data_IF_826560639511
#
_entry.id   IF_826560639511
#
_cell.length_a   1.000
_cell.length_b   1.000
_cell.length_c   1.000
_cell.angle_alpha   90.00
_cell.angle_beta   90.00
_cell.angle_gamma   90.00
#
_symmetry.space_group_name_H-M   'P 1'
#
loop_
_entity.id
_entity.type
_entity.pdbx_description
1 polymer ?
#
# COMPACT_ATOMS: atom_id res chain seq x y z
N UNK A 1 21.34 9.03 8.79
CA UNK A 1 19.97 7.93 7.90
C UNK A 1 19.75 8.35 7.18
N UNK A 2 18.94 8.07 6.25
CA UNK A 2 18.30 8.11 5.33
C UNK A 2 16.84 8.60 5.50
N UNK A 3 16.87 9.44 4.75
CA UNK A 3 15.16 10.07 5.56
C UNK A 3 14.49 9.82 4.34
N UNK A 4 13.96 8.62 4.08
CA UNK A 4 12.83 7.74 3.08
C UNK A 4 11.21 8.17 2.68
N UNK A 5 10.95 8.64 1.64
CA UNK A 5 9.94 8.42 1.69
C UNK A 5 9.55 7.09 0.68
N UNK A 6 8.65 6.14 1.14
CA UNK A 6 8.58 4.76 0.39
C UNK A 6 7.15 4.56 -0.32
N UNK A 7 5.93 5.33 -0.36
CA UNK A 7 4.99 5.10 -0.92
C UNK A 7 4.34 6.49 -1.24
N UNK A 8 4.44 6.89 -2.53
CA UNK A 8 4.11 8.08 -3.33
C UNK A 8 3.09 7.67 -4.82
N UNK A 9 2.34 8.84 -4.53
CA UNK A 9 1.78 8.70 -6.34
C UNK A 9 2.03 10.19 -7.30
N UNK A 10 1.12 10.12 -8.28
CA UNK A 10 1.11 10.91 -9.17
C UNK A 10 0.14 11.30 -9.56
N UNK A 11 0.19 12.35 -11.08
CA UNK A 11 -1.30 12.48 -11.67
C UNK A 11 -1.39 11.49 -12.62
N UNK A 12 -1.07 9.77 -12.57
CA UNK A 12 -1.43 8.50 -13.56
C UNK A 12 -2.25 7.71 -12.34
N UNK A 13 -2.29 8.65 -10.63
CA UNK A 13 -3.39 7.96 -10.02
C UNK A 13 -4.61 9.03 -10.15
N UNK A 14 -5.68 7.95 -11.07
CA UNK A 14 -7.29 8.99 -11.67
C UNK A 14 -7.76 9.41 -10.22
N UNK A 15 -7.45 8.82 -8.80
CA UNK A 15 -8.75 9.56 -8.09
C UNK A 15 -6.98 10.53 -7.65
N UNK A 16 -5.95 10.48 -7.54
CA UNK A 16 -4.72 11.93 -6.99
C UNK A 16 -5.37 13.26 -8.01
N UNK A 17 -4.39 13.99 -6.97
CA UNK A 17 -4.33 15.31 -7.76
C UNK A 17 -3.24 15.03 -9.19
N UNK A 18 -4.11 16.15 -10.48
CA UNK A 18 -3.34 16.60 -11.68
C UNK A 18 -1.82 17.76 -11.54
N UNK A 19 -1.10 17.69 -10.11
CA UNK A 19 0.43 18.11 -9.87
C UNK A 19 1.30 17.60 -10.16
N UNK A 20 1.88 18.55 -10.64
CA UNK A 20 3.46 17.24 -11.54
C UNK A 20 4.24 16.81 -10.47
N UNK A 21 5.18 15.71 -11.15
CA UNK A 21 5.60 14.67 -10.15
C UNK A 21 6.88 15.54 -9.44
N UNK A 22 7.51 16.52 -10.49
CA UNK A 22 8.50 17.35 -9.94
C UNK A 22 8.22 18.08 -8.21
N UNK A 23 6.93 18.53 -8.58
CA UNK A 23 6.19 19.52 -7.20
C UNK A 23 6.16 18.61 -6.11
N UNK A 24 5.87 17.24 -5.74
CA UNK A 24 6.19 16.10 -4.99
C UNK A 24 7.00 16.15 -4.43
N UNK A 25 8.54 15.79 -5.81
CA UNK A 25 10.05 15.54 -5.33
C UNK A 25 10.83 17.05 -4.45
N UNK A 26 10.31 18.57 -4.98
CA UNK A 26 10.54 19.28 -4.51
C UNK A 26 10.09 19.40 -3.33
N UNK A 27 8.73 19.22 -2.76
CA UNK A 27 8.36 19.15 -1.72
C UNK A 27 8.89 18.41 -0.66
N UNK A 28 9.27 17.01 -0.75
CA UNK A 28 10.06 16.21 -0.27
C UNK A 28 11.57 16.14 -0.11
N UNK A 29 12.13 16.92 -1.03
CA UNK A 29 13.85 17.46 -0.61
C UNK A 29 13.24 18.84 0.29
N UNK A 30 12.42 19.41 0.16
CA UNK A 30 12.38 20.60 1.32
C UNK A 30 12.19 19.90 2.42
N UNK A 31 11.71 19.16 2.87
CA UNK A 31 11.20 17.85 3.79
C UNK A 31 12.31 17.34 4.39
N UNK A 32 13.70 17.44 3.90
CA UNK A 32 15.21 16.41 3.94
C UNK A 32 14.90 15.38 3.66
N UNK A 33 13.95 14.87 2.95
CA UNK A 33 13.86 13.50 2.07
C UNK A 33 15.08 13.01 1.10
N UNK A 34 16.19 11.83 1.56
CA UNK A 34 16.69 11.88 0.52
C UNK A 34 17.14 10.77 -0.48
N UNK A 35 15.76 9.35 0.07
CA UNK A 35 15.38 9.13 -0.93
C UNK A 35 14.07 8.91 -1.00
N UNK A 36 13.42 8.63 -2.21
CA UNK A 36 11.93 8.88 -2.25
C UNK A 36 11.95 7.56 -3.53
N UNK A 37 10.67 6.84 -3.14
CA UNK A 37 10.20 6.08 -3.87
C UNK A 37 8.70 6.31 -4.53
N UNK A 38 8.63 5.91 -6.20
CA UNK A 38 7.45 6.41 -6.73
C UNK A 38 6.61 5.07 -7.32
N UNK A 39 5.67 5.18 -6.60
CA UNK A 39 4.85 3.78 -6.03
C UNK A 39 3.56 3.75 -6.66
N UNK A 40 3.35 4.41 -8.06
CA UNK A 40 1.23 4.48 -8.68
C UNK A 40 0.98 3.06 -8.66
N UNK A 41 -0.02 2.92 -8.74
CA UNK A 41 -1.33 2.33 -8.73
C UNK A 41 -0.94 1.18 -10.29
N UNK A 42 -0.44 -0.33 -10.22
CA UNK A 42 0.00 -0.77 -11.56
C UNK A 42 -1.46 -1.07 -11.81
N UNK A 43 -0.94 -1.11 -13.50
CA UNK A 43 -2.40 -1.48 -13.96
C UNK A 43 -3.09 -2.53 -13.88
N UNK A 44 -4.61 -2.69 -13.93
CA UNK A 44 -5.16 -3.89 -13.03
C UNK A 44 -5.33 -4.98 -14.32
N UNK A 45 -5.42 -6.40 -14.30
CA UNK A 45 -5.11 -7.10 -14.85
C UNK A 45 -6.76 -7.15 -15.91
N UNK A 46 -6.57 -7.16 -17.31
CA UNK A 46 -7.87 -7.17 -18.22
C UNK A 46 -8.42 -7.96 -17.74
N UNK A 47 -8.36 -9.20 -17.35
CA UNK A 47 -9.47 -9.84 -17.44
C UNK A 47 -10.39 -9.45 -16.00
N UNK A 48 -9.57 -9.20 -14.71
CA UNK A 48 -10.17 -8.36 -13.87
C UNK A 48 -11.22 -7.48 -13.56
N UNK A 49 -10.60 -6.47 -14.79
CA UNK A 49 -11.52 -5.56 -15.37
C UNK A 49 -12.95 -6.02 -16.11
N UNK A 50 -12.69 -6.86 -16.82
CA UNK A 50 -13.88 -7.91 -17.56
C UNK A 50 -14.83 -8.21 -16.47
N UNK A 51 -14.59 -8.80 -15.20
CA UNK A 51 -14.99 -9.43 -14.33
C UNK A 51 -15.20 -8.88 -13.02
N UNK A 52 -15.17 -7.53 -13.23
CA UNK A 52 -15.31 -6.93 -11.67
C UNK A 52 -16.25 -6.57 -11.52
N UNK A 53 -17.23 -6.74 -10.25
CA UNK A 53 -18.24 -6.77 -9.97
C UNK A 53 -18.30 -4.83 -8.79
N UNK A 54 -18.77 -4.05 -8.93
CA UNK A 54 -18.62 -2.96 -8.31
C UNK A 54 -18.64 -1.61 -9.15
N UNK A 55 -18.41 -0.09 -8.55
CA UNK A 55 -18.29 0.85 -8.46
C UNK A 55 -17.75 0.96 -10.22
N UNK A 56 -18.63 1.82 -11.12
CA UNK A 56 -17.40 1.45 -12.12
C UNK A 56 -16.82 2.66 -12.57
N UNK A 57 -16.75 3.92 -11.73
CA UNK A 57 -15.13 4.38 -11.38
C UNK A 57 -14.35 3.86 -10.60
N UNK A 58 -14.69 2.96 -9.51
CA UNK A 58 -13.11 2.37 -8.88
C UNK A 58 -12.87 1.72 -10.02
N UNK A 59 -13.02 0.75 -11.14
CA UNK A 59 -13.08 -0.46 -12.31
C UNK A 59 -11.95 1.01 -13.04
N UNK A 60 -12.49 1.95 -12.73
CA UNK A 60 -11.64 2.90 -13.82
C UNK A 60 -10.31 3.48 -13.72
N UNK A 61 -10.84 3.87 -12.42
CA UNK A 61 -9.92 4.88 -11.60
C UNK A 61 -8.95 4.54 -10.47
N UNK A 62 -9.38 3.43 -10.50
CA UNK A 62 -8.40 2.81 -9.18
C UNK A 62 -6.65 2.77 -9.59
N UNK A 63 -6.26 2.70 -10.71
CA UNK A 63 -5.32 2.47 -11.14
C UNK A 63 -5.08 3.19 -12.58
N UNK A 64 -3.77 3.17 -13.28
CA UNK A 64 -3.23 3.60 -14.12
C UNK A 64 -3.46 2.71 -15.44
N UNK A 65 -3.61 3.14 -16.79
CA UNK A 65 -4.02 1.96 -17.66
C UNK A 65 -2.97 1.28 -18.13
N UNK A 66 -2.74 0.28 -18.62
CA UNK A 66 -1.73 -0.06 -19.79
C UNK A 66 -1.07 0.45 -20.70
N UNK A 67 -2.10 1.48 -21.32
CA UNK A 67 -1.36 2.73 -22.12
C UNK A 67 -0.65 3.57 -21.23
N UNK A 68 -0.79 4.06 -20.38
CA UNK A 68 -0.45 5.01 -19.31
C UNK A 68 0.87 4.72 -18.95
N UNK A 69 0.90 3.40 -18.42
CA UNK A 69 2.39 2.58 -18.27
C UNK A 69 3.42 3.07 -18.51
N UNK A 70 3.88 3.32 -20.37
CA UNK A 70 5.10 3.87 -20.62
C UNK A 70 5.17 5.29 -20.50
N UNK A 71 3.95 5.98 -20.25
CA UNK A 71 3.55 7.09 -19.83
C UNK A 71 4.73 7.57 -18.62
N UNK A 72 4.18 6.99 -17.45
CA UNK A 72 4.30 6.97 -15.80
C UNK A 72 5.71 7.15 -16.04
N UNK A 73 6.44 5.64 -16.58
CA UNK A 73 7.60 5.10 -16.62
C UNK A 73 8.24 6.44 -17.23
N UNK A 74 8.29 7.13 -18.26
CA UNK A 74 9.05 7.85 -19.13
C UNK A 74 8.75 9.12 -18.25
N UNK A 75 8.29 9.22 -17.46
CA UNK A 75 7.95 10.62 -16.32
C UNK A 75 8.93 10.69 -14.85
N UNK A 76 8.71 9.02 -14.95
CA UNK A 76 9.84 9.01 -13.47
C UNK A 76 10.86 8.81 -13.61
N UNK A 77 11.11 8.74 -14.82
CA UNK A 77 12.99 8.47 -15.37
C UNK A 77 13.54 10.06 -15.80
N UNK A 78 12.47 10.90 -16.36
CA UNK A 78 13.00 11.91 -16.46
C UNK A 78 13.10 12.75 -15.02
N UNK A 79 11.94 12.50 -14.50
CA UNK A 79 11.95 13.10 -12.88
C UNK A 79 13.24 12.71 -11.69
N UNK A 80 13.61 11.35 -11.73
CA UNK A 80 14.64 10.46 -11.45
C UNK A 80 16.26 11.06 -11.96
N UNK A 81 16.54 11.52 -13.40
CA UNK A 81 17.58 12.19 -14.06
C UNK A 81 17.35 14.03 -13.26
N UNK A 82 16.32 14.20 -13.55
CA UNK A 82 16.44 15.71 -13.30
C UNK A 82 16.90 15.78 -11.94
N UNK A 83 16.67 15.05 -10.89
CA UNK A 83 16.87 15.42 -9.52
C UNK A 83 18.01 14.61 -8.97
N UNK A 84 18.98 13.66 -9.70
CA UNK A 84 19.72 12.60 -9.26
C UNK A 84 20.70 12.94 -8.32
N UNK A 85 21.33 14.55 -8.16
CA UNK A 85 22.09 15.18 -7.36
C UNK A 85 21.62 15.74 -6.11
N UNK A 86 20.53 15.80 -5.89
CA UNK A 86 19.67 16.22 -4.81
C UNK A 86 18.77 14.94 -3.86
N UNK A 87 18.33 14.04 -4.94
CA UNK A 87 17.77 13.23 -4.03
C UNK A 87 17.60 11.87 -4.80
N UNK A 88 17.81 10.34 -4.28
CA UNK A 88 17.47 9.35 -4.91
C UNK A 88 16.48 8.51 -4.88
N UNK A 89 15.89 8.78 -6.49
CA UNK A 89 14.87 8.40 -6.65
C UNK A 89 14.76 7.05 -7.17
N UNK A 90 13.80 5.94 -6.42
CA UNK A 90 13.66 5.11 -6.85
C UNK A 90 12.29 4.58 -7.62
N UNK A 91 12.55 3.95 -8.60
CA UNK A 91 11.18 3.48 -9.32
C UNK A 91 10.52 1.92 -8.95
N UNK A 92 9.16 2.73 -8.93
CA UNK A 92 7.91 1.70 -8.19
C UNK A 92 7.46 1.77 -8.75
N UNK A 93 5.94 0.59 -7.93
CA UNK A 93 4.08 0.35 -8.47
C UNK A 93 4.18 -0.17 -6.82
N UNK A 94 2.81 0.60 -6.69
CA UNK A 94 2.16 -0.06 -5.88
C UNK A 94 1.43 -1.01 -6.77
N UNK A 95 1.14 -2.46 -6.31
CA UNK A 95 0.89 -4.01 -7.10
C UNK A 95 -0.53 -4.05 -6.13
N UNK A 96 -1.47 -4.62 -6.78
CA UNK A 96 -2.73 -4.68 -6.14
C UNK A 96 -2.66 -6.59 -6.19
N UNK A 97 -2.67 -7.17 -4.90
CA UNK A 97 -3.32 -8.76 -4.84
C UNK A 97 -4.39 -8.96 -5.30
N UNK A 98 -4.96 -9.14 -6.11
CA UNK A 98 -6.28 -9.71 -6.59
C UNK A 98 -6.47 -11.18 -6.67
N UNK A 99 -7.13 -12.02 -5.41
CA UNK A 99 -7.37 -13.57 -5.77
C UNK A 99 -7.97 -14.01 -6.70
N UNK A 100 -6.90 -15.17 -7.16
CA UNK A 100 -7.45 -15.63 -8.51
C UNK A 100 -6.81 -15.12 -10.26
N UNK A 101 -6.17 -14.44 -9.48
CA UNK A 101 -5.21 -13.30 -10.76
C UNK A 101 -3.48 -13.40 -10.56
N UNK A 102 -3.48 -14.15 -9.87
CA UNK A 102 -1.92 -14.58 -9.37
C UNK A 102 -1.14 -14.81 -10.12
N UNK A 103 -1.48 -15.00 -11.51
CA UNK A 103 -0.90 -15.85 -12.41
C UNK A 103 -0.27 -14.07 -13.06
N UNK A 104 -1.60 -13.56 -13.59
CA UNK A 104 -1.14 -12.05 -14.51
C UNK A 104 -0.34 -11.07 -13.50
N UNK A 105 -0.59 -10.86 -12.35
CA UNK A 105 0.21 -10.15 -11.85
C UNK A 105 1.40 -10.88 -11.59
N UNK A 106 1.90 -12.15 -11.12
CA UNK A 106 3.43 -12.57 -11.62
C UNK A 106 4.06 -12.06 -13.14
N UNK A 107 2.97 -12.02 -13.95
CA UNK A 107 3.47 -12.26 -15.01
C UNK A 107 3.77 -10.69 -15.33
N UNK A 108 2.74 -9.61 -15.10
CA UNK A 108 3.13 -8.03 -14.75
C UNK A 108 4.68 -7.69 -14.38
N UNK A 109 4.31 -8.16 -13.49
CA UNK A 109 6.34 -7.69 -12.00
C UNK A 109 7.26 -7.99 -12.88
N UNK A 110 7.37 -9.80 -13.62
CA UNK A 110 8.77 -10.19 -14.17
C UNK A 110 8.45 -9.57 -15.58
N UNK A 111 7.53 -8.95 -16.34
CA UNK A 111 7.40 -7.72 -17.24
C UNK A 111 8.51 -6.86 -17.20
N UNK A 112 8.00 -6.05 -15.88
CA UNK A 112 8.76 -4.23 -15.49
C UNK A 112 9.80 -4.56 -14.39
N UNK A 113 9.97 -5.96 -14.70
CA UNK A 113 11.57 -6.25 -13.37
C UNK A 113 12.72 -5.38 -13.89
N UNK A 114 13.17 -5.11 -15.23
CA UNK A 114 14.13 -4.64 -15.39
C UNK A 114 14.35 -3.17 -14.86
N UNK A 115 13.32 -2.73 -15.21
CA UNK A 115 12.57 -0.77 -14.70
C UNK A 115 12.49 -1.13 -12.93
N UNK A 116 12.21 -1.72 -12.26
CA UNK A 116 11.64 -1.46 -10.96
C UNK A 116 12.65 -1.54 -10.26
N UNK A 117 13.06 -1.13 -9.07
CA UNK A 117 13.06 -1.26 -7.77
C UNK A 117 12.54 -1.54 -6.39
N UNK A 118 11.62 -1.30 -6.43
CA UNK A 118 10.23 -1.60 -5.31
C UNK A 118 9.38 -1.67 -5.55
N UNK A 119 8.72 -2.78 -4.91
CA UNK A 119 7.20 -2.76 -5.15
C UNK A 119 6.54 -2.91 -4.03
N UNK A 120 5.31 -2.07 -3.70
CA UNK A 120 4.10 -2.27 -2.52
C UNK A 120 3.45 -2.95 -3.44
N UNK A 121 3.00 -4.41 -2.46
CA UNK A 121 2.15 -5.37 -2.40
C UNK A 121 0.85 -4.99 -1.94
N UNK A 122 -0.33 -4.50 -2.33
CA UNK A 122 -1.12 -4.02 -1.34
C UNK A 122 -2.41 -5.09 -1.60
N UNK A 123 -3.68 -4.88 -0.74
CA UNK A 123 -4.83 -5.27 -1.18
C UNK A 123 -6.10 -4.18 -0.57
N UNK A 124 -6.27 -3.26 -1.93
CA UNK A 124 -7.28 -2.73 -1.82
C UNK A 124 -8.83 -3.41 -2.09
N UNK A 125 -8.42 -4.74 -2.53
CA UNK A 125 -9.67 -5.72 -3.21
C UNK A 125 -9.60 -7.19 -2.06
N UNK A 126 -11.20 -7.31 -1.76
CA UNK A 126 -11.51 -8.73 -1.12
C UNK A 126 -12.00 -9.46 -1.57
N UNK A 127 -13.04 -10.33 -2.09
CA UNK A 127 -14.00 -11.61 -1.95
C UNK A 127 -15.08 -11.17 -1.14
N UNK A 128 -15.94 -10.64 -1.12
CA UNK A 128 -17.64 -11.11 -0.09
C UNK A 128 -17.90 -12.55 0.05
N UNK A 129 -18.86 -12.49 0.33
CA UNK A 129 -19.40 -13.46 1.12
C UNK A 129 -20.37 -14.51 -0.32
N UNK A 130 -20.52 -13.79 -1.47
CA UNK A 130 -20.86 -13.93 -2.53
C UNK A 130 -19.56 -14.86 -3.78
N UNK A 131 -18.55 -14.33 -3.33
CA UNK A 131 -17.49 -14.57 -3.74
C UNK A 131 -17.26 -13.87 -4.80
N UNK A 132 -17.64 -12.53 -4.78
CA UNK A 132 -17.07 -11.50 -6.17
C UNK A 132 -16.38 -10.78 -5.24
N UNK A 133 -15.21 -10.14 -5.94
CA UNK A 133 -14.36 -9.43 -5.55
C UNK A 133 -14.23 -7.71 -5.52
N UNK A 134 -14.72 -7.55 -4.34
CA UNK A 134 -15.11 -5.41 -3.70
C UNK A 134 -13.89 -5.11 -3.21
N UNK A 135 -14.31 -3.72 -3.72
CA UNK A 135 -12.71 -2.82 -3.33
C UNK A 135 -13.32 -2.75 -1.51
N UNK A 136 -12.72 -2.59 -0.92
CA UNK A 136 -12.16 -2.69 0.52
C UNK A 136 -12.26 -1.01 1.25
N UNK A 137 -12.20 -0.19 0.20
CA UNK A 137 -11.75 1.56 0.56
C UNK A 137 -11.91 2.42 -0.12
N UNK A 138 -12.70 2.29 -1.17
CA UNK A 138 -13.58 3.17 -2.02
C UNK A 138 -14.81 3.54 -0.91
N UNK A 139 -15.08 3.42 -0.62
CA UNK A 139 -16.49 4.67 0.27
C UNK A 139 -16.90 3.51 1.66
N UNK A 140 -17.42 4.38 2.73
CA UNK A 140 -17.79 3.65 3.59
C UNK A 140 -19.26 2.62 3.23
N UNK A 141 -20.27 3.63 2.41
CA UNK A 141 -21.56 3.06 1.67
C UNK A 141 -21.54 1.85 1.22
N UNK A 142 -20.06 1.82 0.05
CA UNK A 142 -20.12 0.69 -0.87
C UNK A 142 -19.37 -0.42 0.06
N UNK A 143 -18.57 -0.50 0.91
CA UNK A 143 -18.14 -0.88 1.89
C UNK A 143 -19.46 -2.14 2.92
N UNK A 144 -20.08 -0.65 3.45
CA UNK A 144 -21.19 -1.46 4.36
C UNK A 144 -22.15 -1.94 3.35
N UNK A 145 -22.33 -1.99 2.01
CA UNK A 145 -23.45 -2.87 1.00
C UNK A 145 -22.60 -4.44 0.83
N UNK A 146 -21.22 -4.53 0.28
CA UNK A 146 -20.58 -5.39 -0.07
C UNK A 146 -20.31 -5.92 1.04
N UNK A 147 -19.93 -5.51 2.25
CA UNK A 147 -19.39 -6.58 3.40
C UNK A 147 -20.10 -6.67 4.53
N UNK A 148 -22.02 -6.10 4.44
CA UNK A 148 -23.48 -5.92 5.05
C UNK A 148 -23.16 -7.45 6.34
N UNK A 149 -23.10 -8.65 5.85
CA UNK A 149 -23.24 -9.75 6.51
C UNK A 149 -21.99 -9.72 7.18
N UNK A 150 -20.61 -9.49 7.17
CA UNK A 150 -19.37 -9.62 7.81
C UNK A 150 -19.31 -8.92 9.22
N UNK A 151 -20.07 -7.72 8.86
CA UNK A 151 -20.29 -6.63 9.36
C UNK A 151 -20.88 -6.81 10.91
N UNK A 152 -21.83 -7.63 10.36
CA UNK A 152 -22.67 -8.36 11.83
C UNK A 152 -21.50 -8.91 12.63
N UNK A 153 -20.85 -9.56 12.06
CA UNK A 153 -19.66 -10.49 12.96
C UNK A 153 -17.99 -10.12 12.37
N UNK A 154 -17.68 -8.61 12.66
CA UNK A 154 -16.38 -7.76 12.16
C UNK A 154 -15.01 -8.78 12.37
N UNK A 155 -14.87 -10.04 13.03
CA UNK A 155 -13.76 -10.65 13.45
C UNK A 155 -13.94 -11.55 12.12
N UNK A 156 -14.88 -12.02 11.47
CA UNK A 156 -15.41 -12.43 9.87
C UNK A 156 -14.54 -11.19 8.97
N UNK A 157 -14.87 -10.29 8.93
CA UNK A 157 -14.25 -9.57 8.34
C UNK A 157 -12.91 -9.30 7.99
N UNK A 158 -12.52 -9.22 9.23
CA UNK A 158 -10.70 -9.20 9.80
C UNK A 158 -10.38 -10.64 9.64
N UNK A 159 -10.71 -11.44 9.64
CA UNK A 159 -10.05 -12.90 8.99
C UNK A 159 -10.04 -13.17 8.01
N UNK A 160 -10.81 -12.99 6.86
CA UNK A 160 -10.58 -12.85 5.25
C UNK A 160 -10.18 -11.85 4.71
N UNK A 161 -10.01 -10.39 5.05
CA UNK A 161 -8.92 -9.78 4.95
C UNK A 161 -7.52 -9.85 5.38
N UNK A 162 -6.96 -10.75 6.57
CA UNK A 162 -6.05 -11.06 7.03
C UNK A 162 -5.42 -12.79 6.13
N UNK A 163 -6.89 -13.77 5.72
CA UNK A 163 -6.17 -14.44 4.92
C UNK A 163 -6.17 -14.03 3.08
N UNK A 164 -6.31 -12.63 2.75
CA UNK A 164 -5.91 -12.55 1.41
C UNK A 164 -4.54 -11.69 1.76
N UNK A 165 -4.63 -10.61 2.89
CA UNK A 165 -3.28 -10.58 3.42
C UNK A 165 -2.37 -11.66 3.14
N UNK A 166 -2.32 -12.49 3.42
CA UNK A 166 -1.81 -13.96 3.97
C UNK A 166 -1.62 -14.61 2.46
N UNK A 167 -2.25 -14.89 1.74
CA UNK A 167 -2.72 -15.45 0.12
C UNK A 167 -1.27 -14.78 -0.67
N UNK A 168 -1.44 -13.01 -0.23
CA UNK A 168 -0.40 -12.11 -1.17
C UNK A 168 1.08 -12.60 -0.81
N UNK A 169 1.23 -12.98 0.05
CA UNK A 169 2.62 -13.54 0.21
C UNK A 169 3.24 -14.45 -0.23
N UNK A 170 2.32 -15.39 -0.66
CA UNK A 170 2.48 -16.63 -1.82
C UNK A 170 2.51 -15.79 -2.94
N UNK A 171 2.66 -15.07 -3.41
CA UNK A 171 3.19 -14.59 -4.69
C UNK A 171 4.53 -14.68 -4.56
N UNK A 172 5.33 -15.19 -5.87
CA UNK A 172 6.79 -15.83 -5.96
C UNK A 172 7.17 -14.68 -7.50
N UNK A 173 7.98 -14.47 -7.74
CA UNK A 173 7.62 -13.68 -8.86
C UNK A 173 9.85 -13.48 -8.87
N UNK A 174 10.63 -13.75 -10.33
CA UNK A 174 12.14 -13.78 -10.43
C UNK A 174 12.56 -12.63 -10.44
N UNK A 175 12.62 -12.03 -9.51
CA UNK A 175 13.27 -10.29 -9.53
C UNK A 175 14.27 -10.36 -7.95
N UNK A 176 15.01 -9.42 -8.31
CA UNK A 176 15.94 -8.65 -7.46
C UNK A 176 15.05 -7.63 -6.65
N UNK A 177 13.91 -7.32 -7.00
CA UNK A 177 13.22 -6.42 -6.48
C UNK A 177 12.52 -6.32 -5.33
N UNK A 178 12.96 -5.02 -4.25
CA UNK A 178 12.56 -4.76 -2.90
C UNK A 178 10.86 -5.07 -2.62
N UNK A 179 10.40 -5.53 -1.97
CA UNK A 179 9.23 -5.88 -1.80
C UNK A 179 8.30 -5.28 -0.26
N UNK A 180 7.38 -4.66 -0.06
CA UNK A 180 7.11 -4.20 0.87
C UNK A 180 5.28 -4.97 1.10
N UNK A 181 4.90 -5.35 2.47
CA UNK A 181 3.55 -5.61 2.18
C UNK A 181 3.38 -3.71 2.55
N UNK A 182 1.99 -3.81 1.44
CA UNK A 182 1.55 -2.47 1.93
C UNK A 182 0.10 -1.98 3.05
N UNK A 183 0.03 -0.90 3.50
CA UNK A 183 -0.55 -0.85 4.96
C UNK A 183 -1.92 -1.55 5.27
N UNK A 184 -0.95 -2.74 5.99
CA UNK A 184 -1.22 -4.21 6.30
C UNK A 184 -2.64 -4.16 7.64
N UNK A 185 -3.17 -2.58 7.77
CA UNK A 185 -4.55 -2.67 8.29
C UNK A 185 -5.72 -1.90 7.52
N UNK A 186 -5.46 -1.88 6.37
CA UNK A 186 -6.40 -0.92 5.76
C UNK A 186 -7.73 -1.57 5.74
N UNK A 187 -8.51 -2.52 6.20
CA UNK A 187 -9.27 -3.50 6.55
C UNK A 187 -10.38 -2.34 7.85
N UNK A 188 -9.27 -1.39 8.70
CA UNK A 188 -9.78 -0.39 9.47
C UNK A 188 -10.11 0.81 9.13
N UNK A 189 -10.15 0.92 7.81
CA UNK A 189 -10.13 2.47 7.17
C UNK A 189 -11.48 3.09 7.72
N UNK A 190 -12.56 2.05 7.58
CA UNK A 190 -14.35 2.87 8.19
C UNK A 190 -14.13 2.32 9.83
N UNK A 191 -13.12 2.12 10.73
CA UNK A 191 -13.59 1.34 11.87
C UNK A 191 -14.51 2.45 12.67
N UNK A 192 -14.11 3.58 12.47
CA UNK A 192 -15.13 4.65 13.54
C UNK A 192 -16.89 4.80 13.07
N UNK A 193 -16.77 4.80 11.27
CA UNK A 193 -18.23 4.72 11.22
C UNK A 193 -18.69 3.63 10.72
N UNK A 194 -18.24 2.57 11.46
CA UNK A 194 -18.75 1.09 11.73
C UNK A 194 -18.87 0.52 13.10
N UNK A 195 -18.21 1.01 14.23
CA UNK A 195 -17.70 0.94 15.08
C UNK A 195 -16.67 -0.79 15.23
N UNK A 196 -16.00 -0.94 14.46
CA UNK A 196 -15.63 -1.99 14.64
C UNK A 196 -14.53 -1.98 16.00
N UNK A 197 -14.78 -3.60 15.92
CA UNK A 197 -14.14 -3.90 17.31
C UNK A 197 -12.40 -4.00 17.44
N UNK A 198 -11.77 -4.18 18.27
CA UNK A 198 -10.20 -4.32 18.38
C UNK A 198 -9.86 -6.22 17.97
N UNK A 199 -9.14 -6.08 17.14
CA UNK A 199 -8.56 -7.56 16.61
C UNK A 199 -8.56 -8.70 17.77
N UNK A 200 -9.55 -9.90 17.90
CA UNK A 200 -9.43 -11.11 18.61
C UNK A 200 -7.95 -11.54 18.93
N UNK A 201 -8.08 -12.70 19.37
CA UNK A 201 -6.38 -13.06 19.39
C UNK A 201 -6.67 -14.41 18.31
N UNK A 202 -7.27 -14.62 17.69
CA UNK A 202 -7.22 -15.42 16.35
C UNK A 202 -6.55 -14.80 15.31
N UNK A 203 -7.16 -13.29 15.30
CA UNK A 203 -6.70 -12.49 14.15
C UNK A 203 -5.37 -12.25 14.73
N UNK A 204 -4.79 -11.49 16.24
CA UNK A 204 -3.65 -11.41 16.67
C UNK A 204 -2.76 -12.71 16.43
N UNK A 205 -3.11 -13.51 16.19
CA UNK A 205 -2.27 -15.01 15.87
C UNK A 205 -1.98 -14.78 14.38
N UNK A 206 -2.95 -14.86 13.40
CA UNK A 206 -3.14 -14.66 11.91
C UNK A 206 -1.88 -13.61 11.55
N UNK A 207 -2.18 -12.14 12.39
CA UNK A 207 -1.08 -11.02 12.32
C UNK A 207 -0.01 -11.61 12.49
N UNK A 208 0.59 -12.19 13.91
CA UNK A 208 1.92 -12.92 13.94
C UNK A 208 2.49 -13.36 12.63
N UNK A 209 1.71 -14.48 12.34
CA UNK A 209 2.00 -15.68 11.55
C UNK A 209 2.56 -14.62 10.36
N UNK A 210 1.78 -13.71 9.50
CA UNK A 210 1.79 -13.18 8.16
C UNK A 210 3.08 -12.15 8.78
N UNK A 211 3.70 -11.89 9.77
CA UNK A 211 4.83 -11.03 10.06
C UNK A 211 6.23 -11.82 10.15
N UNK A 212 5.58 -13.08 10.64
CA UNK A 212 6.74 -13.99 10.46
C UNK A 212 7.46 -14.65 8.90
N UNK A 213 6.05 -14.91 8.16
CA UNK A 213 6.52 -14.52 6.94
C UNK A 213 6.97 -13.90 5.80
N UNK A 214 6.62 -12.36 6.76
CA UNK A 214 7.62 -11.24 5.66
C UNK A 214 8.60 -11.12 6.28
N UNK A 215 9.10 -11.69 7.45
CA UNK A 215 10.68 -11.49 8.02
C UNK A 215 11.05 -12.96 7.14
N UNK A 216 10.68 -14.02 7.02
CA UNK A 216 11.54 -15.12 6.46
C UNK A 216 11.34 -14.75 5.02
N UNK A 217 11.04 -14.15 4.21
CA UNK A 217 10.92 -13.41 3.13
C UNK A 217 11.79 -12.30 2.91
N UNK A 218 12.32 -12.28 3.89
CA UNK A 218 13.56 -10.66 3.69
C UNK A 218 12.67 -9.43 3.29
N UNK A 219 11.07 -8.94 3.36
CA UNK A 219 10.54 -8.22 2.86
C UNK A 219 10.33 -7.11 3.94
N UNK A 220 9.71 -6.22 4.01
CA UNK A 220 9.53 -4.99 4.46
C UNK A 220 8.22 -4.54 4.54
N UNK A 221 7.74 -3.53 5.36
CA UNK A 221 6.54 -3.25 6.00
C UNK A 221 6.27 -1.65 5.52
N UNK A 222 5.33 -1.41 4.31
CA UNK A 222 4.96 0.06 4.49
C UNK A 222 4.22 0.29 5.50
N UNK A 223 5.10 1.23 6.66
CA UNK A 223 4.15 1.79 7.57
C UNK A 223 3.90 3.66 6.92
N UNK A 224 2.73 2.84 6.80
CA UNK A 224 1.99 4.29 6.18
C UNK A 224 1.05 5.42 7.03
N UNK A 225 1.34 6.62 6.99
CA UNK A 225 1.13 7.56 7.60
C UNK A 225 -0.67 8.06 7.27
N UNK A 226 -1.01 7.42 6.22
CA UNK A 226 -2.63 8.05 5.26
C UNK A 226 -3.68 7.64 6.45
N UNK A 227 -3.88 6.85 7.33
CA UNK A 227 -4.64 6.46 7.49
C UNK A 227 -5.15 7.27 9.27
N UNK A 228 -3.97 8.38 9.44
CA UNK A 228 -4.03 9.40 10.11
C UNK A 228 -4.99 10.69 9.78
N UNK A 229 -5.07 10.84 8.70
CA UNK A 229 -5.81 11.89 8.42
C UNK A 229 -7.24 11.40 7.72
N UNK A 230 -7.47 10.20 7.61
CA UNK A 230 -9.10 9.50 6.96
C UNK A 230 -9.85 9.97 8.25
N UNK A 231 -10.96 10.13 7.95
CA UNK A 231 -12.03 10.91 9.04
C UNK A 231 -12.56 9.83 9.57
N UNK A 232 -12.88 8.54 9.49
CA UNK A 232 -13.36 7.05 10.22
C UNK A 232 -12.08 6.25 10.46
N UNK A 233 -10.64 6.44 10.18
CA UNK A 233 -9.56 5.56 10.86
C UNK A 233 -9.04 5.88 12.42
N UNK A 234 -8.08 7.37 11.89
CA UNK A 234 -7.69 7.83 13.13
C UNK A 234 -5.84 7.25 13.52
N UNK A 235 -5.62 6.12 12.76
CA UNK A 235 -4.46 5.00 13.05
C UNK A 235 -3.78 5.20 11.82
N UNK A 236 -2.30 4.47 12.01
CA UNK A 236 -1.34 4.55 10.37
C UNK A 236 -1.74 3.06 10.38
N UNK A 237 -1.23 2.89 9.35
CA UNK A 237 -1.34 1.28 8.95
C UNK A 237 0.25 1.00 8.44
N UNK A 238 0.45 -0.64 9.31
CA UNK A 238 -0.26 -1.08 10.30
C UNK A 238 -0.26 -0.16 11.43
N UNK A 239 -1.42 -0.66 12.97
CA UNK A 239 -1.06 0.14 13.95
C UNK A 239 0.18 -0.14 14.40
N UNK A 240 0.03 0.88 15.68
CA UNK A 240 1.20 0.70 16.49
C UNK A 240 1.66 -0.71 17.11
N UNK A 241 0.79 -1.44 17.47
CA UNK A 241 0.53 -2.35 18.05
C UNK A 241 1.60 -3.37 17.29
N UNK A 242 0.82 -3.35 15.98
CA UNK A 242 1.36 -4.26 15.11
C UNK A 242 3.12 -3.91 14.86
N UNK A 243 3.34 -2.55 14.22
CA UNK A 243 4.63 -2.03 14.29
C UNK A 243 5.68 -2.68 15.01
N UNK A 244 4.57 -2.83 16.89
CA UNK A 244 5.66 -2.84 17.65
C UNK A 244 6.28 -4.64 18.04
N UNK A 245 5.21 -5.21 17.44
CA UNK A 245 5.78 -6.72 17.05
C UNK A 245 6.57 -6.48 15.87
N UNK A 246 6.00 -6.21 14.81
CA UNK A 246 7.46 -6.17 14.05
C UNK A 246 8.80 -5.66 13.83
N UNK A 247 9.05 -5.20 14.58
CA UNK A 247 9.87 -4.71 15.02
C UNK A 247 10.76 -5.37 16.34
N UNK A 248 10.20 -5.89 17.05
CA UNK A 248 10.79 -7.02 17.84
C UNK A 248 11.38 -8.00 17.17
N UNK A 249 10.93 -8.84 15.96
CA UNK A 249 11.13 -9.64 15.42
C UNK A 249 12.35 -9.44 13.99
N UNK A 250 12.36 -7.95 13.77
CA UNK A 250 13.79 -7.11 13.11
C UNK A 250 13.01 -7.35 11.44
N UNK A 251 11.36 -6.77 11.39
CA UNK A 251 11.25 -6.93 10.28
C UNK A 251 11.54 -5.41 9.61
N UNK A 252 12.10 -4.89 8.29
CA UNK A 252 12.46 -3.01 8.32
C UNK A 252 11.22 -2.88 8.21
N UNK A 253 10.99 -1.42 8.65
CA UNK A 253 10.09 -0.65 8.36
C UNK A 253 10.45 0.64 7.21
N UNK A 254 9.28 0.78 6.50
CA UNK A 254 9.62 2.13 5.58
C UNK A 254 8.68 2.79 5.65
N UNK A 255 8.98 4.34 5.89
CA UNK A 255 7.76 5.28 6.05
C UNK A 255 7.25 5.76 4.51
N UNK A 256 5.78 5.58 5.03
CA UNK A 256 5.03 5.96 3.49
C UNK A 256 4.12 6.95 3.70
N UNK A 257 3.51 7.75 3.07
CA UNK A 257 3.24 8.96 3.06
C UNK A 257 1.86 9.01 2.59
N UNK A 258 2.28 7.70 1.42
CA UNK A 258 0.88 7.90 0.09
C UNK A 258 -0.06 8.94 -0.39
N UNK A 259 0.66 9.85 -0.28
CA UNK A 259 0.51 10.86 -0.70
C UNK A 259 0.20 11.09 -2.30
N UNK A 260 -0.85 11.58 -2.49
CA UNK A 260 -2.03 11.68 -3.57
C UNK A 260 -2.26 13.27 -3.94
N UNK A 261 -1.41 14.16 -2.96
CA UNK A 261 -1.22 15.52 -3.38
C UNK A 261 -0.04 16.05 -2.82
N UNK A 262 0.89 16.89 -3.27
CA UNK A 262 2.02 18.05 -2.83
C UNK A 262 1.92 18.29 -1.22
N UNK A 263 0.40 18.25 -1.04
CA UNK A 263 0.32 18.95 0.54
C UNK A 263 0.38 17.57 1.69
N UNK A 264 -0.15 16.11 1.16
CA UNK A 264 -0.18 15.24 1.58
C UNK A 264 1.63 14.60 1.95
N UNK A 265 2.44 15.19 0.90
CA UNK A 265 3.72 14.70 1.18
C UNK A 265 3.95 15.15 2.33
N UNK A 266 5.12 13.95 2.97
CA UNK A 266 5.85 14.00 4.24
C UNK A 266 4.98 14.26 5.45
N UNK A 267 3.35 13.79 5.39
CA UNK A 267 2.78 14.14 6.52
C UNK A 267 3.08 13.09 7.62
N UNK A 268 2.86 13.67 8.75
CA UNK A 268 2.82 12.70 10.12
C UNK A 268 4.55 11.70 9.98
N UNK A 269 5.37 11.93 9.42
CA UNK A 269 6.93 11.80 9.26
C UNK A 269 7.20 11.61 10.83
N UNK A 270 7.46 12.49 11.40
CA UNK A 270 8.13 12.66 13.16
C UNK A 270 6.99 11.95 13.97
N UNK A 271 5.55 11.94 13.37
CA UNK A 271 4.85 10.93 14.17
C UNK A 271 4.79 9.58 14.38
N UNK A 272 5.33 8.78 13.00
CA UNK A 272 5.66 7.57 12.46
C UNK A 272 7.20 7.05 13.98
N UNK A 273 8.00 7.90 12.88
CA UNK A 273 9.54 8.38 13.56
C UNK A 273 9.54 7.56 14.70
N UNK A 274 8.49 8.58 15.57
CA UNK A 274 8.71 8.79 16.89
C UNK A 274 8.50 7.27 17.90
N UNK A 275 6.94 6.40 17.07
CA UNK A 275 6.84 4.97 17.23
C UNK A 275 7.74 4.24 17.34
N UNK A 276 9.13 4.12 16.59
CA UNK A 276 10.25 3.40 15.97
C UNK A 276 11.05 3.68 17.04
N UNK A 277 11.06 5.25 17.50
CA UNK A 277 12.37 5.76 18.56
C UNK A 277 12.19 5.24 19.93
N UNK A 278 10.60 4.87 20.30
CA UNK A 278 9.99 4.32 21.31
C UNK A 278 10.37 2.68 21.51
N UNK A 279 10.24 2.65 20.41
CA UNK A 279 10.72 0.80 20.07
C UNK A 279 12.41 0.67 19.96
N UNK A 280 13.31 1.60 20.42
CA UNK A 280 14.93 1.58 20.20
C UNK A 280 15.23 1.25 18.83
N UNK A 281 14.26 1.65 17.38
CA UNK A 281 14.88 1.61 16.20
C UNK A 281 14.39 3.20 15.40
N UNK A 282 14.94 2.48 14.40
CA UNK A 282 14.73 4.28 13.20
C UNK A 282 13.83 3.44 11.86
N UNK A 283 13.53 4.36 11.28
CA UNK A 283 13.33 4.09 9.36
C UNK A 283 14.49 2.92 9.22
N UNK A 284 14.13 2.04 7.89
CA UNK A 284 15.38 1.41 7.01
C UNK A 284 15.41 2.26 6.11
N UNK A 285 17.01 2.13 5.71
CA UNK A 285 17.37 2.47 3.87
C UNK A 285 16.54 1.76 3.41
#
# INVERSE_FOLDING_TARGET
>A
MTKKDGHTHSRFSHHGSQESLAAYVEQAINQGFTEYTITEHAPLPKKFLQDFVGPIDECLESAMTQVELPLYRAEVDQVADQYRDRIKIKHGLEVDYLPGYEQEIREFINHQASWLDEIILSVHFMTDDLGDIRPIDYSEAAFGEDFASELVQPQKLFDRYYQTVAASLGLDFDSAITVRVGHMTLIRKYQHYFNLPQFDENIKIKITEILRKIKAKNWQIDFNAAGLSKPYNGESYPTETIVKEAVKIGIPMVYGSDAHDVASQGLYYEQLEQVLLDCGTDFTD
#
